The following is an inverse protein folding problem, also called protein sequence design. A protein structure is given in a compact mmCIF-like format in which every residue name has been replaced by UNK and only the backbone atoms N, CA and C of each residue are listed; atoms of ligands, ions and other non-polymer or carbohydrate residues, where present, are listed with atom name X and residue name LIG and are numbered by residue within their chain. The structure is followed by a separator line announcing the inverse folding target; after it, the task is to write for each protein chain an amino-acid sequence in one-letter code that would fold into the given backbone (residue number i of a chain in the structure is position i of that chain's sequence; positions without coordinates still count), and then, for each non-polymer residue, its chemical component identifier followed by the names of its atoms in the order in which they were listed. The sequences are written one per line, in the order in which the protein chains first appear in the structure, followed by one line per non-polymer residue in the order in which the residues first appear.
data_IF_827613775343
#
_entry.id   IF_827613775343
#
_cell.length_a   1.000
_cell.length_b   1.000
_cell.length_c   1.000
_cell.angle_alpha   90.00
_cell.angle_beta   90.00
_cell.angle_gamma   90.00
#
_symmetry.space_group_name_H-M   'P 1'
#
loop_
_entity.id
_entity.type
_entity.pdbx_description
1 polymer ?
#
# COMPACT_ATOMS: atom_id res chain seq x y z
N UNK A 1 -8.93 -0.37 28.43
CA UNK A 1 -9.05 0.40 26.66
C UNK A 1 -7.30 1.38 26.85
N UNK A 2 -6.94 1.10 25.33
CA UNK A 2 -6.31 2.11 24.50
C UNK A 2 -6.65 3.36 24.62
N UNK A 3 -5.87 4.28 24.96
CA UNK A 3 -6.30 5.71 24.66
C UNK A 3 -6.56 5.97 23.35
N UNK A 4 -5.85 5.50 22.18
CA UNK A 4 -6.71 5.61 20.85
C UNK A 4 -7.74 5.04 20.44
N UNK A 5 -8.27 4.13 21.03
CA UNK A 5 -9.11 3.08 21.26
C UNK A 5 -10.39 4.41 21.04
N UNK A 6 -10.66 4.87 22.48
CA UNK A 6 -11.04 5.96 23.10
C UNK A 6 -11.05 7.41 22.12
N UNK A 7 -10.21 7.76 21.95
CA UNK A 7 -10.20 8.44 20.56
C UNK A 7 -10.84 8.36 19.46
N UNK A 8 -10.65 7.24 18.82
CA UNK A 8 -11.41 6.85 17.22
C UNK A 8 -12.98 6.51 17.86
N UNK A 9 -13.52 6.33 19.01
CA UNK A 9 -14.33 6.13 19.25
C UNK A 9 -15.63 7.10 19.32
N UNK A 10 -14.52 8.02 20.25
CA UNK A 10 -15.61 9.68 19.82
C UNK A 10 -15.79 10.11 18.94
N UNK A 11 -14.55 9.92 17.93
CA UNK A 11 -14.28 10.43 16.82
C UNK A 11 -15.22 10.31 15.70
N UNK A 12 -15.88 8.65 15.91
CA UNK A 12 -16.60 7.95 14.74
C UNK A 12 -18.25 8.20 15.62
N UNK A 13 -18.14 8.32 16.67
CA UNK A 13 -19.42 8.68 17.24
C UNK A 13 -20.83 9.69 16.94
N UNK A 14 -20.12 10.80 16.41
CA UNK A 14 -21.12 11.35 15.42
C UNK A 14 -21.57 11.16 14.15
N UNK A 15 -20.86 9.73 13.49
CA UNK A 15 -21.96 9.03 12.47
C UNK A 15 -22.35 8.29 13.02
N UNK A 16 -22.45 7.38 14.22
CA UNK A 16 -23.59 6.70 14.99
C UNK A 16 -25.00 7.45 15.18
N UNK A 17 -25.69 6.93 15.13
CA UNK A 17 -27.11 7.00 15.20
C UNK A 17 -27.39 6.46 16.88
N UNK A 18 -27.67 7.86 17.77
CA UNK A 18 -28.31 7.25 19.12
C UNK A 18 -26.85 7.12 19.81
N UNK A 19 -25.84 7.32 19.60
CA UNK A 19 -24.79 7.12 20.32
C UNK A 19 -24.76 7.12 21.98
N UNK A 20 -24.48 6.43 22.81
CA UNK A 20 -24.58 6.48 24.12
C UNK A 20 -23.42 5.32 24.76
N UNK A 21 -22.84 6.02 26.07
CA UNK A 21 -21.95 5.61 26.72
C UNK A 21 -22.50 5.08 27.88
N UNK A 22 -22.79 3.58 28.11
CA UNK A 22 -23.61 2.69 28.76
C UNK A 22 -22.76 2.46 30.13
N UNK A 23 -21.48 2.29 29.60
CA UNK A 23 -20.37 2.34 30.99
C UNK A 23 -18.80 2.13 30.62
N UNK A 24 -18.19 2.31 31.64
CA UNK A 24 -16.76 2.68 30.90
C UNK A 24 -16.61 1.80 30.32
N UNK A 25 -16.04 2.13 29.12
CA UNK A 25 -15.33 1.49 28.01
C UNK A 25 -16.77 0.40 27.00
N UNK A 26 -18.13 0.63 27.50
CA UNK A 26 -19.44 -0.08 26.76
C UNK A 26 -20.10 1.00 26.03
N UNK A 27 -20.35 1.00 24.92
CA UNK A 27 -20.87 2.06 24.14
C UNK A 27 -22.18 1.39 23.39
N UNK A 28 -23.31 2.24 23.45
CA UNK A 28 -24.46 2.02 22.29
C UNK A 28 -25.04 2.49 21.47
N UNK A 29 -25.35 1.98 20.57
CA UNK A 29 -25.94 3.02 19.27
C UNK A 29 -26.45 2.11 18.48
N UNK A 30 -27.21 2.99 17.43
CA UNK A 30 -28.31 2.00 16.47
C UNK A 30 -26.98 1.76 15.29
N UNK A 31 -27.14 0.06 14.99
CA UNK A 31 -26.26 -0.23 14.37
C UNK A 31 -26.30 -0.08 12.22
N UNK A 32 -24.64 0.61 12.45
CA UNK A 32 -25.21 1.12 10.70
C UNK A 32 -24.84 0.40 10.05
N UNK A 33 -24.82 -0.87 10.01
CA UNK A 33 -24.76 -2.19 8.95
C UNK A 33 -26.48 -2.33 8.81
N UNK A 34 -26.96 -2.50 9.90
CA UNK A 34 -28.68 -3.59 9.30
C UNK A 34 -29.41 -1.91 9.74
N UNK A 35 -29.24 -1.03 10.17
CA UNK A 35 -30.30 -0.31 10.54
C UNK A 35 -31.11 -0.30 11.44
N UNK A 36 -30.61 -1.09 12.52
CA UNK A 36 -31.60 -1.56 13.65
C UNK A 36 -33.24 -1.96 13.49
N UNK A 37 -34.24 -1.82 14.54
CA UNK A 37 -35.42 -1.98 14.00
C UNK A 37 -36.06 -1.01 12.83
N UNK A 38 -36.48 -1.50 11.87
CA UNK A 38 -37.56 -0.93 11.02
C UNK A 38 -39.08 0.04 11.51
N UNK A 39 -39.33 -1.03 12.25
CA UNK A 39 -40.90 -0.77 13.39
C UNK A 39 -40.40 -0.10 14.39
N UNK A 40 -39.21 -0.44 14.98
CA UNK A 40 -38.74 0.50 16.37
C UNK A 40 -37.47 1.33 16.25
N UNK A 41 -37.44 2.52 15.35
CA UNK A 41 -36.92 3.52 15.38
C UNK A 41 -36.09 4.18 16.85
N UNK A 42 -36.60 3.47 18.02
CA UNK A 42 -35.80 4.03 19.52
C UNK A 42 -35.25 2.86 19.97
N UNK A 43 -35.00 1.80 18.97
CA UNK A 43 -34.17 0.77 19.43
C UNK A 43 -32.35 0.72 18.77
N UNK A 44 -31.49 0.62 19.83
CA UNK A 44 -30.05 1.22 19.65
C UNK A 44 -30.05 -0.65 19.95
N UNK A 45 -29.23 -1.19 19.03
CA UNK A 45 -28.46 -3.07 19.30
C UNK A 45 -27.20 -3.02 18.87
N UNK A 46 -26.43 -2.15 18.54
CA UNK A 46 -25.15 -2.00 18.22
C UNK A 46 -24.76 -1.70 19.35
N UNK A 47 -23.56 -2.50 19.69
CA UNK A 47 -22.48 -2.06 20.56
C UNK A 47 -20.77 -2.43 20.71
N UNK A 48 -20.29 -1.46 21.25
CA UNK A 48 -18.75 -1.48 21.09
C UNK A 48 -18.34 -1.80 22.72
N UNK A 49 -17.36 -2.56 22.58
CA UNK A 49 -17.35 -3.32 24.22
C UNK A 49 -16.04 -3.69 24.06
N UNK A 50 -14.92 -3.86 25.34
CA UNK A 50 -13.75 -4.09 25.52
C UNK A 50 -13.77 -6.02 25.10
N UNK A 51 -12.98 -6.87 24.50
CA UNK A 51 -12.50 -8.12 24.24
C UNK A 51 -11.12 -8.42 24.39
N UNK A 52 -10.63 -9.04 25.63
CA UNK A 52 -9.28 -9.44 25.80
C UNK A 52 -8.54 -7.65 25.66
N UNK A 53 -7.66 -7.91 24.45
CA UNK A 53 -6.98 -5.90 24.78
C UNK A 53 -7.63 -5.38 23.88
N UNK A 54 -8.35 -5.67 22.83
CA UNK A 54 -9.18 -5.23 22.08
C UNK A 54 -10.32 -4.27 22.15
N UNK A 55 -10.72 -3.61 21.08
CA UNK A 55 -12.33 -3.01 21.29
C UNK A 55 -12.94 -4.08 20.26
N UNK A 56 -14.42 -4.47 20.33
CA UNK A 56 -15.02 -5.36 19.32
C UNK A 56 -16.29 -4.31 19.37
N UNK A 57 -17.11 -4.63 17.96
CA UNK A 57 -18.40 -4.07 17.72
C UNK A 57 -19.06 -6.07 17.91
N UNK A 58 -20.60 -5.14 17.90
CA UNK A 58 -21.31 -6.42 17.97
C UNK A 58 -23.05 -5.79 17.87
N UNK A 59 -23.77 -6.65 16.97
CA UNK A 59 -24.82 -6.16 16.83
C UNK A 59 -25.90 -7.42 17.14
N UNK A 60 -26.67 -7.19 17.95
CA UNK A 60 -27.72 -8.20 18.03
C UNK A 60 -28.51 -8.06 17.56
N UNK A 61 -29.37 -7.66 16.59
CA UNK A 61 -30.22 -7.58 15.72
C UNK A 61 -29.70 -8.35 14.07
N UNK A 62 -28.75 -7.80 13.70
CA UNK A 62 -28.20 -8.87 12.67
C UNK A 62 -27.01 -9.72 12.95
N UNK A 63 -26.65 -10.31 14.23
CA UNK A 63 -25.67 -10.61 14.52
C UNK A 63 -24.39 -10.50 14.08
N UNK A 64 -23.71 -9.54 12.85
CA UNK A 64 -22.75 -8.80 12.79
C UNK A 64 -21.91 -8.58 13.83
N UNK A 65 -20.36 -9.75 13.85
CA UNK A 65 -19.53 -9.14 14.87
C UNK A 65 -18.50 -9.19 14.53
N UNK A 66 -16.92 -8.17 14.62
CA UNK A 66 -15.95 -8.00 14.20
C UNK A 66 -14.93 -7.20 15.20
N UNK A 67 -14.32 -7.05 14.87
CA UNK A 67 -12.95 -6.24 15.59
C UNK A 67 -13.36 -4.59 15.45
N UNK A 68 -13.28 -3.57 16.74
CA UNK A 68 -13.14 -1.98 15.98
C UNK A 68 -12.30 -1.49 14.80
N UNK A 69 -11.25 -1.89 14.52
CA UNK A 69 -10.68 -1.74 13.60
C UNK A 69 -11.22 -2.42 11.79
N UNK A 70 -11.82 -3.36 12.23
CA UNK A 70 -12.44 -3.70 10.74
C UNK A 70 -13.92 -2.87 10.90
N UNK A 71 -14.81 -2.75 11.78
CA UNK A 71 -15.48 -2.00 12.19
C UNK A 71 -15.63 0.16 11.64
N UNK A 72 -14.33 0.41 11.77
CA UNK A 72 -14.23 1.72 11.44
C UNK A 72 -13.71 1.73 10.23
N UNK A 73 -13.17 0.99 9.71
CA UNK A 73 -12.67 0.58 8.25
C UNK A 73 -14.49 0.57 7.53
N UNK A 74 -15.34 0.06 7.58
CA UNK A 74 -16.01 -0.10 7.22
C UNK A 74 -17.48 1.53 7.35
N UNK A 75 -17.11 2.04 7.99
CA UNK A 75 -17.96 2.92 8.26
C UNK A 75 -17.46 4.26 7.94
N UNK A 76 -16.17 4.15 8.22
CA UNK A 76 -15.53 5.63 7.77
C UNK A 76 -13.72 5.30 7.30
N UNK A 77 -13.14 5.15 6.10
CA UNK A 77 -12.33 4.43 5.73
C UNK A 77 -11.53 5.34 5.81
N UNK A 78 -11.22 6.85 5.91
CA UNK A 78 -10.61 8.08 6.28
C UNK A 78 -10.10 7.85 7.86
N UNK A 79 -10.90 8.15 8.40
CA UNK A 79 -10.48 7.81 9.99
C UNK A 79 -10.10 6.53 10.35
N UNK A 80 -10.39 5.34 9.49
CA UNK A 80 -9.96 4.04 10.04
C UNK A 80 -8.04 4.53 9.39
N UNK A 81 -7.58 4.91 8.20
CA UNK A 81 -6.44 5.05 7.55
C UNK A 81 -5.80 5.87 9.00
N UNK A 82 -6.62 6.85 10.00
CA UNK A 82 -5.53 7.34 11.14
C UNK A 82 -5.40 6.55 12.22
N UNK A 83 -6.19 5.81 12.18
CA UNK A 83 -6.36 5.06 13.16
C UNK A 83 -5.46 3.73 13.42
N UNK A 84 -5.37 3.36 12.11
CA UNK A 84 -4.21 2.39 11.65
C UNK A 84 -2.47 2.86 12.20
N UNK A 85 -2.55 4.07 10.76
CA UNK A 85 -1.17 4.80 11.65
C UNK A 85 -0.77 5.02 13.15
N UNK A 86 -1.94 5.69 13.55
CA UNK A 86 -1.45 6.18 15.29
C UNK A 86 -1.17 4.88 15.93
N UNK A 87 -2.17 3.83 15.84
CA UNK A 87 -1.84 2.52 16.95
C UNK A 87 -0.32 1.66 16.12
N UNK A 88 0.38 2.01 15.03
CA UNK A 88 1.20 1.73 14.45
C UNK A 88 2.43 2.41 15.43
N UNK A 89 2.01 4.02 15.55
CA UNK A 89 2.95 4.81 15.68
C UNK A 89 3.44 4.07 17.34
N UNK A 90 2.05 4.33 18.29
CA UNK A 90 2.47 4.15 19.63
C UNK A 90 3.13 2.70 19.97
N UNK A 91 2.62 1.61 19.20
CA UNK A 91 3.24 0.27 18.98
C UNK A 91 4.64 0.37 18.94
N UNK A 92 5.29 1.24 18.27
CA UNK A 92 7.01 1.46 18.19
C UNK A 92 7.43 2.69 18.81
N UNK A 93 7.23 3.48 19.58
CA UNK A 93 7.55 4.22 20.68
C UNK A 93 7.91 3.42 21.87
N UNK A 94 7.27 2.42 22.36
CA UNK A 94 7.56 1.43 23.53
C UNK A 94 8.75 0.57 23.10
N UNK A 95 9.11 0.56 22.01
CA UNK A 95 10.31 -0.59 21.90
C UNK A 95 11.22 0.32 21.13
N UNK A 96 12.49 0.39 21.82
CA UNK A 96 13.46 1.42 21.26
C UNK A 96 13.98 0.55 19.82
N UNK A 97 13.19 0.31 19.39
CA UNK A 97 13.56 -0.23 17.93
C UNK A 97 13.78 1.12 16.66
N UNK A 98 14.96 2.23 16.91
CA UNK A 98 15.69 2.56 15.74
C UNK A 98 15.09 1.75 14.82
N UNK A 99 13.63 2.23 14.39
CA UNK A 99 13.41 1.84 12.89
C UNK A 99 14.50 2.07 11.63
N UNK A 100 15.17 1.04 11.45
CA UNK A 100 16.82 0.86 10.13
C UNK A 100 15.88 2.14 9.17
N UNK A 101 16.08 2.96 9.16
CA UNK A 101 15.88 3.30 7.99
C UNK A 101 15.91 2.47 6.66
N UNK A 102 14.29 2.40 6.10
CA UNK A 102 14.50 1.14 4.71
C UNK A 102 15.69 1.06 3.84
N UNK A 103 17.11 0.72 4.53
CA UNK A 103 17.92 0.67 3.80
C UNK A 103 17.29 0.26 2.10
N UNK A 104 17.33 0.85 1.50
CA UNK A 104 16.68 0.14 -0.25
C UNK A 104 18.15 -0.35 -0.46
N UNK A 105 18.64 -1.24 -0.39
CA UNK A 105 19.60 -1.99 -0.97
C UNK A 105 19.04 -2.71 -2.28
N UNK A 106 18.81 -1.39 -3.36
CA UNK A 106 19.15 -1.18 -4.61
C UNK A 106 20.38 -1.77 -4.81
N UNK A 107 20.73 -3.18 -4.98
CA UNK A 107 21.97 -3.67 -5.20
C UNK A 107 21.83 -2.93 -6.57
N UNK A 108 22.50 -1.83 -7.11
CA UNK A 108 22.74 -1.89 -8.32
C UNK A 108 22.76 -2.78 -8.94
N UNK A 109 22.37 -3.36 -9.94
CA UNK A 109 22.89 -4.38 -10.98
C UNK A 109 24.21 -4.25 -11.26
N UNK A 110 24.58 -5.21 -10.79
CA UNK A 110 26.67 -4.88 -10.99
C UNK A 110 26.29 -5.61 -12.44
N UNK A 111 26.26 -5.01 -13.45
CA UNK A 111 26.73 -5.61 -15.12
C UNK A 111 28.62 -6.35 -14.23
N UNK A 112 28.25 -7.28 -14.31
CA UNK A 112 29.46 -8.04 -13.97
C UNK A 112 29.93 -8.64 -15.38
N UNK A 113 29.72 -8.42 -16.29
CA UNK A 113 30.22 -8.50 -18.04
C UNK A 113 30.45 -6.85 -18.42
N UNK A 114 31.49 -6.67 -18.52
CA UNK A 114 31.63 -5.11 -19.93
C UNK A 114 30.77 -5.91 -21.38
N UNK A 115 29.46 -4.83 -21.09
CA UNK A 115 28.86 -4.82 -22.41
C UNK A 115 29.85 -5.54 -23.67
N UNK A 116 29.77 -6.12 -24.41
CA UNK A 116 30.76 -6.46 -25.51
C UNK A 116 29.60 -5.76 -26.83
N UNK A 117 29.52 -4.48 -26.53
CA UNK A 117 29.02 -3.92 -27.82
C UNK A 117 29.75 -2.39 -27.81
N UNK A 118 29.68 -2.09 -28.79
CA UNK A 118 29.90 -0.55 -29.72
C UNK A 118 29.46 0.21 -29.02
N UNK A 119 30.45 1.47 -28.39
CA UNK A 119 29.44 2.71 -27.63
C UNK A 119 28.94 3.54 -29.35
N UNK A 120 27.49 4.21 -28.92
CA UNK A 120 26.92 4.87 -30.14
C UNK A 120 27.72 6.31 -30.51
N UNK A 121 28.60 6.66 -29.85
CA UNK A 121 29.55 7.35 -30.31
C UNK A 121 30.19 7.27 -31.53
N UNK A 122 30.76 5.63 -31.65
CA UNK A 122 31.54 5.08 -32.74
C UNK A 122 31.22 4.77 -33.65
N UNK A 123 29.63 4.73 -33.98
CA UNK A 123 28.91 4.19 -34.69
C UNK A 123 27.96 5.26 -35.44
N UNK A 124 28.40 5.69 -36.26
CA UNK A 124 27.72 6.95 -37.11
C UNK A 124 26.40 7.53 -37.43
N UNK A 125 25.67 6.07 -37.98
CA UNK A 125 23.94 6.37 -37.52
C UNK A 125 23.38 6.57 -35.92
N UNK A 126 23.84 5.92 -35.36
CA UNK A 126 23.54 6.24 -33.85
C UNK A 126 23.95 7.53 -33.38
N UNK A 127 25.34 7.73 -33.61
CA UNK A 127 25.69 9.52 -33.29
C UNK A 127 24.87 10.24 -34.14
N UNK A 128 24.34 10.47 -35.25
CA UNK A 128 23.95 11.20 -35.84
C UNK A 128 22.51 11.19 -35.41
N UNK A 129 21.42 9.90 -35.30
CA UNK A 129 20.69 10.27 -34.53
C UNK A 129 20.41 10.53 -33.05
N UNK A 130 21.12 10.59 -32.20
CA UNK A 130 20.92 10.47 -30.81
C UNK A 130 21.23 12.22 -30.74
N UNK A 131 22.03 12.77 -31.68
CA UNK A 131 22.97 14.40 -31.99
C UNK A 131 21.30 15.10 -31.94
N UNK A 132 20.63 14.57 -33.14
CA UNK A 132 19.70 15.14 -33.76
C UNK A 132 18.50 15.17 -32.39
N UNK A 133 18.44 14.71 -31.51
CA UNK A 133 17.52 14.00 -30.40
C UNK A 133 18.12 15.06 -29.28
N UNK A 134 19.21 15.45 -29.29
CA UNK A 134 20.01 16.53 -28.02
C UNK A 134 20.36 15.38 -26.79
N UNK A 135 20.65 14.40 -27.61
CA UNK A 135 21.24 13.01 -26.53
C UNK A 135 22.48 12.95 -26.73
N UNK A 136 23.01 12.72 -25.49
CA UNK A 136 24.39 12.21 -25.24
C UNK A 136 25.01 11.28 -25.97
N UNK A 137 25.60 10.64 -27.03
CA UNK A 137 26.01 9.88 -27.67
C UNK A 137 27.06 8.47 -26.25
N UNK A 138 27.89 9.07 -25.70
CA UNK A 138 28.77 8.81 -25.02
C UNK A 138 28.13 7.84 -23.77
N UNK A 139 27.11 8.04 -23.94
CA UNK A 139 26.38 7.00 -22.74
C UNK A 139 25.20 6.12 -23.47
N UNK A 140 25.48 5.98 -24.48
CA UNK A 140 24.54 5.24 -25.31
C UNK A 140 25.59 3.88 -25.58
N UNK A 141 25.05 2.74 -26.15
CA UNK A 141 25.70 1.31 -26.79
C UNK A 141 24.98 0.65 -27.90
N UNK A 142 25.81 0.41 -29.01
CA UNK A 142 24.83 -0.02 -30.60
C UNK A 142 24.67 -1.41 -30.48
N UNK A 143 24.16 -1.95 -30.73
CA UNK A 143 24.00 -3.49 -31.00
C UNK A 143 23.47 -3.48 -32.33
N UNK A 144 24.33 -3.99 -33.32
CA UNK A 144 23.80 -4.64 -34.99
C UNK A 144 22.77 -5.38 -34.99
N UNK A 145 22.75 -6.23 -34.01
CA UNK A 145 21.97 -7.72 -34.22
C UNK A 145 21.41 -7.54 -32.70
N UNK A 146 20.31 -7.04 -32.39
CA UNK A 146 19.70 -7.04 -31.00
C UNK A 146 19.31 -8.51 -30.52
N UNK A 147 18.77 -9.15 -30.94
CA UNK A 147 18.04 -10.19 -30.74
C UNK A 147 19.47 -11.49 -30.48
N UNK A 148 20.09 -11.31 -31.78
CA UNK A 148 21.32 -12.65 -31.09
C UNK A 148 22.12 -12.23 -29.67
N UNK A 149 22.66 -10.61 -30.15
CA UNK A 149 22.82 -10.13 -28.80
C UNK A 149 22.52 -10.71 -27.60
N UNK A 150 21.35 -10.11 -27.05
CA UNK A 150 20.24 -10.32 -26.12
C UNK A 150 20.19 -12.28 -25.95
N UNK A 151 20.14 -12.49 -27.01
CA UNK A 151 20.17 -14.03 -26.50
C UNK A 151 21.69 -14.77 -25.80
N UNK A 152 22.47 -14.07 -26.05
CA UNK A 152 23.76 -14.18 -24.72
C UNK A 152 23.63 -13.71 -23.40
N UNK A 153 22.85 -12.58 -23.07
CA UNK A 153 22.19 -12.51 -21.95
C UNK A 153 21.68 -13.03 -20.89
N UNK A 154 20.90 -13.94 -21.42
CA UNK A 154 19.53 -14.29 -20.59
C UNK A 154 18.44 -14.37 -21.33
N UNK A 155 18.02 -14.01 -22.16
CA UNK A 155 16.54 -13.87 -22.38
C UNK A 155 16.60 -14.55 -24.19
N UNK A 156 15.60 -15.24 -24.37
CA UNK A 156 15.60 -15.79 -25.26
C UNK A 156 14.14 -15.10 -25.86
N UNK A 157 15.36 -14.54 -27.20
CA UNK A 157 13.75 -14.39 -28.34
C UNK A 157 14.24 -14.84 -29.43
N UNK A 158 12.95 -15.43 -30.17
CA UNK A 158 12.81 -15.94 -31.20
C UNK A 158 13.79 -15.23 -32.36
N UNK A 159 14.09 -16.78 -32.89
CA UNK A 159 15.73 -15.83 -34.18
C UNK A 159 14.90 -16.16 -35.25
N UNK A 160 13.76 -16.16 -35.63
CA UNK A 160 12.87 -16.44 -36.67
C UNK A 160 12.42 -14.69 -37.09
N UNK A 161 13.06 -14.66 -39.04
CA UNK A 161 12.50 -12.91 -39.06
C UNK A 161 14.19 -12.29 -38.71
N UNK A 162 13.62 -10.57 -39.02
CA UNK A 162 14.98 -9.75 -39.25
C UNK A 162 15.19 -9.91 -38.12
N UNK A 163 17.20 -9.55 -37.37
CA UNK A 163 17.16 -8.79 -36.34
C UNK A 163 17.62 -7.45 -36.65
N UNK A 164 16.83 -6.55 -35.94
CA UNK A 164 17.82 -4.92 -36.39
C UNK A 164 18.19 -4.67 -35.06
N UNK A 165 18.99 -3.04 -35.64
CA UNK A 165 20.06 -2.87 -34.90
C UNK A 165 19.10 -1.93 -34.00
N UNK A 166 19.69 -1.59 -32.61
CA UNK A 166 19.26 -0.80 -31.72
C UNK A 166 20.24 -0.67 -30.78
N UNK A 167 19.82 0.78 -30.51
CA UNK A 167 20.47 1.97 -29.33
C UNK A 167 19.79 1.17 -28.13
N UNK A 168 20.98 1.20 -27.25
CA UNK A 168 20.70 0.81 -25.63
C UNK A 168 21.27 1.68 -24.81
#
# INVERSE_FOLDING_TARGET
MDIIDSKYIGLVSSRLQKFKRVKADLYNFRCPICGDSQKHKNKARGYIYPLKADMNFKCHNCGASTTFNNFLKTIDPTLHKQYVMEKFKERNVGRGSIIPEPEFNFKKPVFRKKLDLPNASEVKIAREYLEKRKLDPSKFFFAYKFKEWTNTQKQTFDTIGRDESRII
#
